data_IF_769854130266
#
_entry.id   IF_769854130266
#
_cell.length_a   1.000
_cell.length_b   1.000
_cell.length_c   1.000
_cell.angle_alpha   90.00
_cell.angle_beta   90.00
_cell.angle_gamma   90.00
#
_symmetry.space_group_name_H-M   'P 1'
#
loop_
_entity.id
_entity.type
_entity.pdbx_description
1 polymer ?
#
# COMPACT_ATOMS: atom_id res chain seq x y z
N UNK A 1 6.59 -28.33 -14.76
CA UNK A 1 7.53 -26.72 -13.99
C UNK A 1 6.68 -25.67 -13.93
N UNK A 2 6.34 -25.39 -12.27
CA UNK A 2 5.47 -24.46 -11.87
C UNK A 2 6.58 -23.32 -12.00
N UNK A 3 6.68 -22.05 -12.83
CA UNK A 3 7.32 -20.72 -12.67
C UNK A 3 7.11 -20.45 -11.27
N UNK A 4 8.42 -20.09 -10.50
CA UNK A 4 8.12 -19.23 -9.22
C UNK A 4 7.32 -18.09 -9.67
N UNK A 5 5.85 -18.19 -9.04
CA UNK A 5 5.41 -16.79 -9.27
C UNK A 5 6.04 -15.34 -8.75
N UNK A 6 6.90 -15.55 -8.23
CA UNK A 6 7.42 -14.31 -8.01
C UNK A 6 8.56 -13.56 -9.11
N UNK A 7 9.17 -14.70 -9.66
CA UNK A 7 9.86 -14.00 -10.91
C UNK A 7 8.82 -13.41 -12.16
N UNK A 8 7.88 -14.26 -12.43
CA UNK A 8 6.97 -13.37 -13.49
C UNK A 8 6.17 -12.37 -12.79
N UNK A 9 6.28 -11.87 -11.62
CA UNK A 9 5.82 -10.75 -11.05
C UNK A 9 7.04 -9.88 -11.09
N UNK A 10 8.48 -10.25 -10.81
CA UNK A 10 9.60 -9.17 -11.31
C UNK A 10 9.79 -8.98 -12.83
N UNK A 11 9.34 -9.77 -13.61
CA UNK A 11 9.61 -9.56 -15.01
C UNK A 11 8.55 -8.41 -15.05
N UNK A 12 7.50 -8.67 -15.04
CA UNK A 12 6.33 -7.83 -15.35
C UNK A 12 6.63 -6.35 -14.92
N UNK A 13 7.03 -6.02 -13.60
CA UNK A 13 7.60 -5.14 -13.15
C UNK A 13 8.57 -4.47 -13.89
N UNK A 14 9.92 -5.48 -14.07
CA UNK A 14 10.54 -5.06 -15.01
C UNK A 14 10.13 -4.46 -16.41
N UNK A 15 9.68 -5.00 -17.09
CA UNK A 15 9.02 -4.52 -18.75
C UNK A 15 7.99 -3.40 -18.08
N UNK A 16 6.86 -3.30 -17.71
CA UNK A 16 6.26 -2.31 -17.35
C UNK A 16 6.12 -1.53 -16.64
N UNK A 17 6.74 -1.57 -15.33
CA UNK A 17 6.83 -0.76 -14.03
C UNK A 17 6.04 -1.00 -13.28
N UNK A 18 4.42 -1.93 -13.70
CA UNK A 18 3.66 -2.26 -12.50
C UNK A 18 3.55 -3.54 -13.03
N UNK A 19 2.68 -3.99 -11.45
CA UNK A 19 1.47 -5.03 -11.76
C UNK A 19 0.08 -4.92 -10.76
N UNK A 20 -0.98 -5.95 -11.60
CA UNK A 20 -1.65 -6.33 -11.14
C UNK A 20 -1.53 -7.58 -10.55
N UNK A 21 -2.01 -7.84 -9.17
CA UNK A 21 -2.38 -9.61 -8.81
C UNK A 21 -3.48 -9.67 -8.29
N UNK A 22 -4.26 -10.58 -8.82
CA UNK A 22 -5.16 -10.97 -7.81
C UNK A 22 -5.45 -11.74 -6.37
N UNK A 23 -6.24 -11.17 -5.47
CA UNK A 23 -6.09 -11.89 -4.18
C UNK A 23 -6.00 -13.46 -4.19
N UNK A 24 -6.68 -13.81 -5.05
CA UNK A 24 -6.85 -15.49 -5.02
C UNK A 24 -5.15 -16.01 -5.60
N UNK A 25 -4.49 -15.26 -6.25
CA UNK A 25 -2.88 -16.11 -6.81
C UNK A 25 -2.16 -15.15 -5.52
N UNK A 26 -2.07 -14.39 -4.76
CA UNK A 26 -1.79 -13.80 -3.96
C UNK A 26 -1.62 -14.44 -2.22
N UNK A 27 -2.70 -15.04 -2.21
CA UNK A 27 -3.03 -15.61 -1.44
C UNK A 27 -2.30 -17.21 -1.68
N UNK A 28 -2.21 -17.49 -2.82
CA UNK A 28 -1.89 -19.15 -2.85
C UNK A 28 0.07 -18.51 -2.55
N UNK A 29 0.60 -17.66 -2.95
CA UNK A 29 2.01 -17.49 -3.53
C UNK A 29 2.27 -17.06 -2.01
N UNK A 30 1.67 -16.93 -1.03
CA UNK A 30 1.58 -16.72 0.47
C UNK A 30 1.75 -17.83 1.34
N UNK A 31 0.67 -18.56 0.66
CA UNK A 31 0.64 -20.16 1.82
C UNK A 31 1.67 -21.24 0.82
N UNK A 32 2.08 -20.74 -0.59
CA UNK A 32 2.81 -21.95 -0.68
C UNK A 32 4.19 -21.65 0.12
N UNK A 33 4.57 -20.47 0.63
CA UNK A 33 6.09 -20.45 1.19
C UNK A 33 5.46 -20.48 2.76
N UNK A 34 4.86 -20.14 3.41
CA UNK A 34 3.86 -20.34 4.89
C UNK A 34 2.71 -20.76 4.89
N UNK A 35 2.61 -22.01 5.03
CA UNK A 35 0.91 -22.58 5.70
C UNK A 35 -0.24 -21.46 6.35
N UNK A 36 1.08 -21.16 7.24
CA UNK A 36 0.65 -20.06 8.47
C UNK A 36 0.78 -18.79 8.09
N UNK A 37 0.68 -18.10 6.66
CA UNK A 37 0.78 -17.08 6.07
C UNK A 37 -0.34 -16.12 6.25
N UNK A 38 -1.34 -16.72 6.81
CA UNK A 38 -2.83 -15.85 6.76
C UNK A 38 -3.34 -16.31 8.29
N UNK A 39 -2.61 -16.76 9.08
CA UNK A 39 -3.57 -17.65 10.29
C UNK A 39 -4.09 -16.70 10.84
N UNK A 40 -3.63 -15.36 11.30
CA UNK A 40 -3.80 -14.06 11.92
C UNK A 40 -4.90 -13.29 11.09
N UNK A 41 -5.41 -13.22 9.95
CA UNK A 41 -6.00 -12.90 8.88
C UNK A 41 -6.78 -11.77 9.15
N UNK A 42 -8.34 -12.71 10.15
CA UNK A 42 -8.99 -11.95 10.87
C UNK A 42 -8.86 -10.69 11.70
N UNK A 43 -7.83 -11.16 12.76
CA UNK A 43 -7.02 -9.93 13.40
C UNK A 43 -6.34 -8.65 12.97
N UNK A 44 -5.56 -8.91 11.56
CA UNK A 44 -5.06 -8.21 10.40
C UNK A 44 -6.10 -7.21 10.24
N UNK A 45 -7.09 -8.07 9.77
CA UNK A 45 -8.38 -7.25 8.77
C UNK A 45 -8.69 -6.27 9.97
N UNK A 46 -9.13 -6.98 11.13
CA UNK A 46 -9.89 -5.89 12.17
C UNK A 46 -8.86 -4.71 12.48
N UNK A 47 -7.51 -4.89 12.58
CA UNK A 47 -6.67 -3.85 12.86
C UNK A 47 -7.38 -2.20 12.48
N UNK A 48 -7.86 -2.08 10.78
CA UNK A 48 -8.31 -0.76 10.39
C UNK A 48 -9.26 -0.51 11.45
N UNK A 49 -10.00 -1.20 12.42
CA UNK A 49 -10.68 -0.44 12.67
C UNK A 49 -10.57 -0.08 14.16
N UNK A 50 -11.24 1.30 14.53
CA UNK A 50 -10.55 2.52 15.62
C UNK A 50 -9.58 3.18 15.36
N UNK A 51 -8.88 3.04 13.77
CA UNK A 51 -7.92 4.04 13.67
C UNK A 51 -7.95 5.62 13.79
N UNK A 52 -7.55 6.43 14.30
CA UNK A 52 -6.95 7.60 14.49
C UNK A 52 -7.56 8.21 13.22
N UNK A 53 -8.30 9.71 12.90
CA UNK A 53 -8.57 10.40 11.92
C UNK A 53 -6.59 11.29 11.72
N UNK A 54 -6.69 10.97 10.19
CA UNK A 54 -5.41 11.81 9.55
C UNK A 54 -5.56 13.50 10.20
N UNK A 55 -4.96 14.31 11.07
CA UNK A 55 -4.69 15.15 11.33
C UNK A 55 -4.08 16.13 10.22
N UNK A 56 -3.82 15.96 9.51
CA UNK A 56 -2.59 16.23 8.52
C UNK A 56 -2.65 16.44 7.00
N UNK A 57 -4.12 16.29 6.89
CA UNK A 57 -5.04 16.65 5.90
C UNK A 57 -5.16 18.04 5.32
N UNK A 58 -4.41 18.66 4.65
CA UNK A 58 -4.62 20.15 4.13
C UNK A 58 -5.04 20.12 3.97
N UNK A 59 -6.33 19.83 3.02
CA UNK A 59 -7.37 20.10 2.51
C UNK A 59 -8.45 20.07 3.58
N UNK A 60 -8.38 20.18 5.03
CA UNK A 60 -9.48 19.97 5.66
C UNK A 60 -10.29 18.86 5.60
N UNK A 61 -10.15 17.94 4.79
CA UNK A 61 -10.88 16.05 4.63
C UNK A 61 -10.66 15.55 5.56
N UNK A 62 -11.73 15.18 6.28
CA UNK A 62 -11.83 14.06 6.97
C UNK A 62 -12.35 12.98 6.98
N UNK A 63 -12.38 12.15 5.82
CA UNK A 63 -12.31 11.10 5.02
C UNK A 63 -11.33 10.01 5.46
N UNK A 64 -9.57 10.60 5.76
CA UNK A 64 -8.90 9.80 5.97
C UNK A 64 -8.56 9.45 7.42
N UNK A 65 -8.44 7.77 8.12
CA UNK A 65 -8.14 7.64 9.03
C UNK A 65 -6.27 6.91 8.86
N UNK A 66 -5.68 6.84 9.74
CA UNK A 66 -4.46 6.14 9.60
C UNK A 66 -3.73 5.87 10.55
N UNK A 67 -2.79 4.45 10.55
CA UNK A 67 -1.61 4.18 11.49
C UNK A 67 0.13 4.18 10.50
N UNK A 68 0.93 4.14 11.02
CA UNK A 68 1.91 4.20 10.59
C UNK A 68 3.43 3.16 11.03
N UNK A 69 4.30 2.92 10.29
CA UNK A 69 5.08 2.03 11.05
C UNK A 69 6.40 2.31 10.10
N UNK A 70 7.92 2.50 10.59
CA UNK A 70 8.78 2.12 10.02
C UNK A 70 9.86 0.73 10.05
N UNK A 71 10.17 0.30 9.19
CA UNK A 71 11.17 -1.01 9.17
C UNK A 71 12.00 -0.80 8.17
N UNK A 72 13.58 -1.75 8.77
CA UNK A 72 14.40 -1.99 7.54
C UNK A 72 14.41 -3.21 7.29
N UNK A 73 15.17 -3.38 5.87
CA UNK A 73 15.54 -4.61 5.88
C UNK A 73 17.11 -4.75 5.33
N UNK A 74 17.83 -5.56 5.62
CA UNK A 74 19.19 -6.07 4.58
C UNK A 74 19.26 -7.00 3.21
N UNK A 75 20.26 -7.12 2.79
CA UNK A 75 19.77 -7.64 1.12
C UNK A 75 19.51 -9.42 1.68
N UNK A 76 20.10 -9.89 2.69
CA UNK A 76 19.29 -11.48 2.97
C UNK A 76 19.12 -11.45 4.23
N UNK A 77 18.63 -10.02 4.92
CA UNK A 77 18.22 -10.04 6.22
C UNK A 77 16.68 -10.09 6.69
N UNK A 78 15.70 -10.44 7.60
CA UNK A 78 14.57 -10.34 7.72
C UNK A 78 14.10 -8.72 7.93
N UNK A 79 12.75 -8.57 7.47
CA UNK A 79 11.93 -7.31 7.76
C UNK A 79 12.19 -6.96 8.89
N UNK A 80 12.43 -5.79 9.18
CA UNK A 80 12.80 -5.77 11.39
C UNK A 80 11.69 -4.60 11.44
N UNK A 81 11.09 -4.39 12.29
CA UNK A 81 10.66 -3.13 12.55
C UNK A 81 11.60 -1.82 13.71
N UNK A 82 11.56 -0.91 13.23
CA UNK A 82 12.72 0.07 14.06
C UNK A 82 11.54 1.20 14.60
N UNK A 83 12.13 1.59 15.65
CA UNK A 83 11.77 2.56 16.38
C UNK A 83 10.49 3.71 15.58
N UNK A 84 9.77 4.38 16.33
CA UNK A 84 8.95 5.31 15.47
C UNK A 84 9.20 6.49 14.92
N UNK A 85 9.12 6.91 13.62
CA UNK A 85 9.40 7.88 12.95
C UNK A 85 8.61 8.37 12.35
N UNK A 86 8.60 10.07 12.24
CA UNK A 86 8.14 10.84 11.76
C UNK A 86 7.89 10.58 9.90
N UNK A 87 6.64 10.06 9.49
CA UNK A 87 6.68 10.07 7.62
C UNK A 87 7.13 11.88 7.33
N UNK A 88 8.38 11.61 6.26
CA UNK A 88 8.15 12.92 6.07
C UNK A 88 8.04 12.60 4.28
N UNK A 89 7.36 13.88 3.24
CA UNK A 89 7.39 13.47 1.84
C UNK A 89 7.81 15.38 1.44
N UNK A 90 8.41 15.15 0.47
CA UNK A 90 8.84 16.57 0.08
C UNK A 90 7.96 16.98 -0.72
N UNK A 91 7.69 18.31 -1.13
CA UNK A 91 6.37 18.80 -1.66
C UNK A 91 6.28 19.13 -3.35
N UNK A 92 7.73 18.20 -3.80
CA UNK A 92 7.32 17.71 -4.88
C UNK A 92 7.15 16.37 -5.28
N UNK A 93 6.66 15.37 -4.42
CA UNK A 93 5.97 14.48 -4.38
C UNK A 93 4.73 14.14 -3.93
N UNK A 94 4.33 15.27 -2.57
CA UNK A 94 3.19 15.20 -1.87
C UNK A 94 2.63 16.97 -2.29
N UNK A 95 1.75 16.79 -3.13
CA UNK A 95 1.86 18.93 -3.05
C UNK A 95 1.19 19.23 -2.12
N UNK A 96 0.20 18.57 -1.40
CA UNK A 96 -0.90 18.77 -0.55
C UNK A 96 -0.20 18.86 0.87
N UNK A 97 -0.31 17.81 1.26
CA UNK A 97 0.46 17.29 2.67
C UNK A 97 2.39 17.58 2.99
N UNK A 98 2.72 18.04 1.94
CA UNK A 98 4.51 17.82 1.92
C UNK A 98 5.05 19.22 2.32
N UNK A 99 6.43 18.87 2.61
CA UNK A 99 7.60 19.49 3.28
C UNK A 99 7.03 19.39 5.27
N UNK A 100 6.23 18.66 5.52
CA UNK A 100 6.21 18.56 6.94
C UNK A 100 6.51 17.13 7.50
N UNK A 101 7.29 16.91 8.44
CA UNK A 101 7.31 15.73 8.97
C UNK A 101 6.46 15.57 10.02
N UNK A 102 5.47 13.93 9.60
CA UNK A 102 4.03 14.02 10.12
C UNK A 102 4.12 12.71 11.03
N UNK A 103 4.11 12.82 12.55
CA UNK A 103 4.13 12.10 13.56
C UNK A 103 2.73 10.97 13.39
N UNK A 104 2.50 9.86 13.36
CA UNK A 104 0.98 9.43 13.00
C UNK A 104 0.95 7.83 14.12
N UNK A 105 0.04 7.69 15.07
CA UNK A 105 0.05 6.83 15.65
C UNK A 105 0.72 5.45 15.58
N UNK A 106 1.06 4.67 15.39
CA UNK A 106 1.70 3.57 16.06
C UNK A 106 1.36 2.46 15.18
N UNK A 107 1.69 1.51 14.18
CA UNK A 107 0.65 0.20 13.64
C UNK A 107 1.50 -0.72 15.21
N UNK A 108 0.62 -1.03 16.17
CA UNK A 108 0.65 -2.06 16.85
C UNK A 108 1.83 -3.25 16.57
N UNK A 109 2.69 -3.33 17.50
CA UNK A 109 3.94 -4.30 17.31
C UNK A 109 3.64 -5.73 17.20
N UNK A 110 2.47 -6.06 18.05
CA UNK A 110 1.96 -7.71 17.98
C UNK A 110 1.13 -7.83 16.37
N UNK A 111 0.70 -6.51 15.68
CA UNK A 111 0.47 -6.87 14.24
C UNK A 111 1.73 -7.01 13.05
N UNK A 112 2.72 -6.17 13.55
CA UNK A 112 3.83 -6.13 12.72
C UNK A 112 4.60 -6.94 12.85
N UNK A 113 4.24 -7.81 13.76
CA UNK A 113 4.77 -9.46 13.94
C UNK A 113 4.00 -10.63 13.51
N UNK A 114 3.15 -10.07 13.32
CA UNK A 114 1.73 -11.13 12.79
C UNK A 114 2.31 -11.59 11.44
N UNK A 115 1.53 -13.52 11.20
CA UNK A 115 1.83 -13.84 10.37
C UNK A 115 1.33 -13.19 8.64
N UNK A 116 0.48 -12.71 8.59
CA UNK A 116 0.35 -11.85 8.06
C UNK A 116 0.66 -10.90 7.33
N UNK A 117 1.15 -9.88 8.32
CA UNK A 117 2.21 -8.20 7.86
C UNK A 117 3.35 -9.03 7.44
N UNK A 118 4.05 -10.19 8.08
CA UNK A 118 5.31 -10.65 8.27
C UNK A 118 5.27 -11.58 6.54
N UNK A 119 4.46 -12.22 6.30
CA UNK A 119 4.35 -13.35 4.87
C UNK A 119 3.98 -11.87 4.32
N UNK A 120 3.10 -11.04 3.68
CA UNK A 120 3.26 -9.85 2.89
C UNK A 120 4.78 -8.80 2.28
N UNK A 121 5.26 -8.53 3.77
CA UNK A 121 6.81 -7.99 3.96
C UNK A 121 7.91 -8.69 3.34
N UNK A 122 7.73 -10.03 3.85
CA UNK A 122 9.04 -11.03 3.19
C UNK A 122 8.83 -11.10 1.98
N UNK A 123 7.53 -11.70 1.15
CA UNK A 123 7.67 -11.55 -0.48
C UNK A 123 7.96 -9.83 -1.14
N UNK A 124 7.36 -8.93 -0.64
CA UNK A 124 7.98 -7.96 -1.15
C UNK A 124 9.25 -7.75 -1.09
N UNK A 125 10.00 -7.79 0.16
CA UNK A 125 11.44 -7.88 -0.01
C UNK A 125 12.15 -8.80 -0.68
N UNK A 126 11.37 -10.05 -0.99
CA UNK A 126 12.24 -11.17 -1.94
C UNK A 126 12.01 -10.40 -3.27
N UNK A 127 10.59 -10.08 -3.45
CA UNK A 127 10.44 -9.49 -4.86
C UNK A 127 11.33 -8.23 -5.65
N UNK A 128 11.38 -6.83 -4.73
CA UNK A 128 11.94 -5.81 -4.77
C UNK A 128 13.36 -6.18 -4.75
N UNK A 129 14.37 -7.06 -3.61
CA UNK A 129 15.53 -7.51 -3.89
C UNK A 129 15.54 -7.91 -5.25
N UNK A 130 14.79 -8.88 -5.72
CA UNK A 130 15.00 -9.42 -7.35
C UNK A 130 15.45 -8.09 -8.59
N UNK A 131 14.57 -7.16 -7.94
CA UNK A 131 14.55 -6.34 -9.06
C UNK A 131 15.96 -5.53 -9.04
N UNK A 132 16.44 -4.86 -7.70
CA UNK A 132 17.41 -4.03 -7.01
C UNK A 132 18.51 -4.89 -6.20
N UNK A 133 19.15 -5.88 -6.57
CA UNK A 133 20.28 -6.87 -5.85
C UNK A 133 21.08 -6.05 -5.30
N UNK A 134 21.19 -6.54 -3.85
CA UNK A 134 22.36 -6.10 -2.75
C UNK A 134 21.76 -4.53 -2.31
N UNK A 135 20.18 -4.60 -2.68
CA UNK A 135 19.55 -3.42 -1.79
C UNK A 135 19.40 -3.13 0.03
N UNK A 136 19.76 -2.40 0.57
CA UNK A 136 18.99 -2.04 2.08
C UNK A 136 17.92 -1.15 2.34
N UNK A 137 16.67 -1.75 2.35
CA UNK A 137 15.55 -0.89 2.24
C UNK A 137 15.24 -0.33 3.77
N UNK A 138 14.63 0.96 3.47
CA UNK A 138 13.94 1.65 4.43
C UNK A 138 12.55 1.57 3.50
N UNK A 139 12.04 0.83 4.96
CA UNK A 139 9.78 0.29 4.60
C UNK A 139 9.42 1.34 5.25
N UNK A 140 8.50 1.69 4.24
CA UNK A 140 7.52 2.56 5.72
C UNK A 140 6.43 1.69 5.37
N UNK A 141 5.27 1.55 6.37
CA UNK A 141 3.68 0.75 6.04
C UNK A 141 2.74 1.96 6.73
N UNK A 142 2.29 1.89 6.07
CA UNK A 142 0.75 2.35 6.26
C UNK A 142 -0.35 1.86 6.32
N UNK A 143 -1.25 2.07 7.06
CA UNK A 143 -2.42 1.39 7.08
C UNK A 143 -3.52 2.72 6.79
N UNK A 144 -4.36 2.60 5.65
CA UNK A 144 -5.06 3.76 5.48
C UNK A 144 -6.68 3.23 5.50
N UNK A 145 -7.72 3.81 6.03
CA UNK A 145 -9.66 3.68 5.72
C UNK A 145 -9.69 5.17 5.13
N UNK A 146 -10.18 5.08 3.92
CA UNK A 146 -11.16 6.17 3.33
C UNK A 146 -12.53 5.65 2.98
N UNK A 147 -12.58 7.08 4.12
CA UNK A 147 -14.17 6.80 4.35
C UNK A 147 -14.82 7.55 3.48
N UNK A 148 -16.25 7.50 3.28
CA UNK A 148 -17.27 8.28 2.02
C UNK A 148 -18.49 8.23 2.86
N UNK A 149 -19.10 9.24 2.80
CA UNK A 149 -20.50 9.80 3.02
C UNK A 149 -21.22 11.10 2.10
N UNK A 150 -22.65 10.93 2.56
CA UNK A 150 -23.61 11.91 2.02
C UNK A 150 -22.93 12.85 1.67
N UNK A 151 -21.84 13.80 2.71
CA UNK A 151 -21.19 15.17 2.79
C UNK A 151 -20.14 15.32 1.97
N UNK A 152 -19.02 14.10 2.18
CA UNK A 152 -17.81 13.73 1.67
C UNK A 152 -17.63 12.91 0.81
N UNK A 153 -17.00 13.05 -0.18
CA UNK A 153 -16.56 11.75 -1.31
C UNK A 153 -15.30 11.45 -0.53
N UNK A 154 -14.93 9.82 -0.25
CA UNK A 154 -13.46 9.89 -0.08
C UNK A 154 -12.62 9.48 -0.81
N UNK A 155 -11.51 10.90 -0.69
CA UNK A 155 -10.00 10.64 -1.85
C UNK A 155 -9.05 9.67 -1.51
N UNK A 156 -8.89 8.77 -1.88
CA UNK A 156 -7.57 8.08 -1.57
C UNK A 156 -6.54 8.98 -1.89
N UNK A 157 -6.47 9.39 -2.98
CA UNK A 157 -4.87 10.10 -3.03
C UNK A 157 -5.77 11.35 -4.03
N UNK A 158 -5.58 12.47 -2.41
CA UNK A 158 -6.12 13.50 -3.29
C UNK A 158 -5.00 14.84 -3.96
N UNK A 159 -3.87 14.43 -3.84
CA UNK A 159 -3.20 15.20 -4.60
C UNK A 159 -3.39 14.44 -6.58
N UNK A 160 -3.99 13.03 -5.98
CA UNK A 160 -4.09 13.08 -7.94
C UNK A 160 -3.30 11.90 -8.29
N UNK A 161 -3.24 12.07 -9.68
CA UNK A 161 -1.96 11.83 -10.51
C UNK A 161 -0.44 11.89 -9.71
N UNK A 162 0.22 10.77 -8.92
CA UNK A 162 1.23 11.48 -8.44
C UNK A 162 2.58 10.48 -8.41
N UNK A 163 3.76 10.52 -7.70
CA UNK A 163 4.67 9.43 -7.03
C UNK A 163 5.02 9.69 -5.56
N UNK A 164 5.44 8.04 -4.96
CA UNK A 164 5.58 8.81 -3.83
C UNK A 164 6.76 9.00 -2.89
N UNK A 165 7.89 9.18 -4.22
CA UNK A 165 9.47 9.66 -3.98
C UNK A 165 9.81 8.19 -3.70
N UNK A 166 9.94 6.84 -4.01
CA UNK A 166 10.51 5.77 -3.52
C UNK A 166 10.74 4.88 -4.42
N UNK A 167 11.49 4.03 -3.98
CA UNK A 167 11.66 2.92 -5.36
C UNK A 167 10.52 2.00 -5.80
N UNK A 168 10.01 1.63 -5.11
CA UNK A 168 9.23 0.78 -5.05
C UNK A 168 8.17 1.02 -3.96
N UNK A 169 6.37 0.33 -4.79
CA UNK A 169 5.38 0.59 -3.68
C UNK A 169 4.45 -0.68 -3.94
N UNK A 170 4.02 -1.26 -2.66
CA UNK A 170 2.46 -2.12 -2.87
C UNK A 170 1.36 -1.33 -2.82
N UNK A 171 0.54 -1.83 -3.08
CA UNK A 171 -0.91 -1.34 -2.13
C UNK A 171 -2.02 -2.65 -2.13
N UNK A 172 -1.91 -3.00 -1.09
CA UNK A 172 -3.04 -4.07 -1.07
C UNK A 172 -4.72 -3.90 -0.49
N UNK A 173 -5.07 -4.13 -1.32
CA UNK A 173 -6.92 -4.40 -0.72
C UNK A 173 -6.93 -5.14 1.01
N UNK A 174 -7.32 -4.78 1.38
CA UNK A 174 -7.68 -5.22 2.95
C UNK A 174 -9.34 -5.13 3.17
N UNK A 175 -9.92 -4.47 2.55
CA UNK A 175 -11.32 -4.26 2.49
C UNK A 175 -12.16 -3.31 1.56
N UNK A 176 -12.99 -3.76 1.64
CA UNK A 176 -14.25 -2.70 0.77
C UNK A 176 -15.63 -2.80 1.17
N UNK A 177 -16.60 -1.73 1.48
CA UNK A 177 -17.42 -1.64 2.17
C UNK A 177 -18.43 -0.45 1.89
N UNK A 178 -19.11 -1.31 0.95
CA UNK A 178 -20.32 -0.22 0.45
C UNK A 178 -19.94 1.58 -0.53
N UNK A 179 -18.65 0.55 -0.76
CA UNK A 179 -18.32 2.16 -1.96
C UNK A 179 -18.79 1.54 -3.61
N UNK A 180 -18.79 2.53 -4.32
CA UNK A 180 -18.22 2.24 -5.98
C UNK A 180 -16.90 3.27 -6.31
N UNK A 181 -16.48 3.12 -7.03
CA UNK A 181 -14.99 3.58 -7.72
C UNK A 181 -13.59 2.88 -6.95
N UNK A 182 -12.90 4.14 -6.77
CA UNK A 182 -11.85 3.53 -6.03
C UNK A 182 -11.01 2.81 -7.44
N UNK A 183 -10.84 3.27 -8.92
CA UNK A 183 -10.06 2.57 -9.87
C UNK A 183 -8.28 3.37 -9.65
N UNK A 184 -8.15 2.24 -9.25
CA UNK A 184 -6.42 2.68 -10.40
C UNK A 184 -5.96 2.93 -11.38
N UNK A 185 -5.59 4.22 -11.24
CA UNK A 185 -4.99 4.25 -12.91
C UNK A 185 -3.25 4.71 -13.09
N UNK A 186 -2.56 3.91 -13.50
CA UNK A 186 -1.03 4.13 -13.71
C UNK A 186 -0.56 4.87 -14.94
N UNK A 187 0.40 5.70 -14.64
CA UNK A 187 0.60 6.43 -15.77
C UNK A 187 1.81 6.48 -15.98
N UNK A 188 2.66 6.77 -17.27
CA UNK A 188 3.96 6.89 -17.20
C UNK A 188 4.45 8.28 -16.76
N UNK A 189 5.90 9.07 -16.84
CA UNK A 189 6.33 10.31 -16.80
C UNK A 189 5.43 11.47 -17.13
N UNK A 190 5.40 11.42 -18.31
CA UNK A 190 4.52 12.03 -19.17
C UNK A 190 3.19 12.49 -18.48
N UNK A 191 2.66 11.51 -17.55
CA UNK A 191 0.88 11.60 -17.39
C UNK A 191 0.53 10.71 -17.86
N UNK A 192 0.75 10.52 -19.22
CA UNK A 192 -0.25 9.07 -20.31
C UNK A 192 -0.36 7.88 -19.63
N UNK A 193 -1.62 7.52 -19.75
CA UNK A 193 -2.17 6.73 -19.04
C UNK A 193 -1.77 5.44 -19.54
N UNK A 194 -1.09 4.55 -18.75
CA UNK A 194 -0.85 3.32 -19.61
C UNK A 194 -1.77 2.19 -18.96
N UNK A 195 -2.32 2.09 -18.00
CA UNK A 195 -3.22 1.00 -17.43
C UNK A 195 -4.34 1.27 -16.75
N UNK A 196 -5.33 1.20 -16.30
CA UNK A 196 -6.50 1.10 -15.21
C UNK A 196 -6.93 -0.54 -14.36
N UNK A 197 -6.85 -0.12 -12.80
CA UNK A 197 -7.79 -1.62 -13.02
C UNK A 197 -8.33 -0.74 -11.12
N UNK A 198 -9.24 -1.57 -11.06
CA UNK A 198 -9.55 -1.37 -9.58
C UNK A 198 -9.69 -2.82 -8.48
N UNK A 199 -8.80 -2.31 -7.64
CA UNK A 199 -8.72 -3.71 -6.67
C UNK A 199 -10.20 -3.53 -5.98
N UNK A 200 -10.26 -5.02 -6.06
CA UNK A 200 -11.75 -5.24 -5.13
C UNK A 200 -11.99 -6.35 -4.23
N UNK A 201 -11.00 -7.26 -4.28
CA UNK A 201 -11.27 -8.11 -3.37
C UNK A 201 -9.94 -8.09 -2.25
N UNK A 202 -10.26 -8.47 -1.20
CA UNK A 202 -9.19 -8.77 -0.14
C UNK A 202 -7.74 -9.63 -0.62
N UNK A 203 -7.12 -9.16 -0.33
CA UNK A 203 -5.44 -9.39 -0.77
C UNK A 203 -5.39 -9.23 -2.37
N UNK A 204 -5.97 -8.27 -3.14
CA UNK A 204 -5.76 -7.97 -4.25
C UNK A 204 -4.86 -6.90 -4.19
N UNK A 205 -3.58 -7.04 -4.95
CA UNK A 205 -2.08 -6.51 -5.12
C UNK A 205 -2.23 -5.03 -6.30
N UNK A 206 -1.59 -4.06 -5.69
CA UNK A 206 -0.94 -3.10 -6.64
C UNK A 206 0.25 -3.21 -6.52
N UNK A 207 1.85 -3.60 -7.73
CA UNK A 207 2.82 -3.10 -7.18
C UNK A 207 3.51 -2.34 -8.26
N UNK A 208 3.90 -1.36 -7.94
CA UNK A 208 4.54 -0.15 -8.85
C UNK A 208 5.93 0.21 -9.01
N UNK A 209 7.29 0.53 -9.64
CA UNK A 209 8.22 0.86 -9.90
C UNK A 209 7.99 2.36 -9.87
N UNK A 210 8.34 3.05 -8.69
CA UNK A 210 7.54 4.70 -8.57
C UNK A 210 8.68 5.35 -9.54
N UNK A 211 10.08 5.54 -9.29
CA UNK A 211 10.56 5.84 -10.30
C UNK A 211 10.18 5.66 -11.92
N UNK A 212 9.42 4.40 -12.55
CA UNK A 212 9.01 4.87 -14.02
C UNK A 212 7.84 4.94 -14.17
N UNK A 213 6.88 5.02 -13.11
CA UNK A 213 5.12 4.77 -13.34
C UNK A 213 4.47 6.19 -12.20
N UNK A 214 3.57 6.71 -12.78
CA UNK A 214 3.36 7.40 -11.66
C UNK A 214 1.59 6.46 -11.53
N UNK A 215 1.17 6.83 -10.25
CA UNK A 215 -0.09 6.11 -10.55
C UNK A 215 -1.30 7.11 -9.73
N UNK A 216 -2.68 7.08 -9.40
CA UNK A 216 -3.82 8.22 -8.88
C UNK A 216 -4.71 6.46 -8.47
N UNK A 217 -5.80 7.19 -7.70
CA UNK A 217 -7.42 6.25 -7.32
C UNK A 217 -7.98 7.08 -7.54
N UNK A 218 -9.32 6.85 -8.41
CA UNK A 218 -10.21 7.83 -8.40
C UNK A 218 -11.15 7.94 -6.68
N UNK A 219 -11.62 8.87 -6.97
CA UNK A 219 -12.32 9.09 -5.54
C UNK A 219 -13.58 7.72 -5.04
N UNK A 220 -13.50 7.72 -3.84
CA UNK A 220 -14.99 6.38 -3.94
C UNK A 220 -15.90 7.35 -3.67
N UNK A 221 -17.51 6.57 -3.42
CA UNK A 221 -18.87 7.08 -3.36
C UNK A 221 -19.32 6.16 -3.10
N UNK A 222 -20.35 6.70 -1.65
CA UNK A 222 -21.10 6.14 -0.76
C UNK A 222 -22.75 5.53 -1.92
N UNK A 223 -22.55 3.94 -1.95
CA UNK A 223 -23.48 3.51 -2.79
C UNK A 223 -25.41 3.33 -1.79
N UNK A 224 -24.52 3.08 -0.81
CA UNK A 224 -26.22 3.19 0.14
C UNK A 224 -25.40 3.99 0.98
N UNK A 225 -27.02 4.74 1.39
CA UNK A 225 -26.20 5.86 2.11
C UNK A 225 -26.74 6.07 3.43
N UNK A 226 -27.79 4.88 3.73
CA UNK A 226 -27.93 4.22 4.97
C UNK A 226 -26.91 3.58 5.78
N UNK A 227 -26.02 2.98 5.14
CA UNK A 227 -24.97 2.45 5.61
C UNK A 227 -23.41 2.75 5.75
N UNK A 228 -22.56 2.54 6.54
CA UNK A 228 -21.19 2.82 6.31
C UNK A 228 -20.52 2.16 5.23
N UNK A 229 -19.70 3.56 4.76
CA UNK A 229 -18.67 3.20 3.30
C UNK A 229 -17.50 3.58 3.71
N UNK A 230 -16.39 2.45 3.34
CA UNK A 230 -15.30 2.92 3.43
C UNK A 230 -14.03 1.78 2.49
N UNK A 231 -13.01 2.26 2.41
CA UNK A 231 -11.89 1.64 1.66
C UNK A 231 -10.73 1.12 2.45
N UNK A 232 -10.47 -0.16 2.62
CA UNK A 232 -9.04 0.01 3.57
C UNK A 232 -8.08 -0.67 2.83
N UNK A 233 -7.25 0.14 2.44
CA UNK A 233 -5.52 -0.33 2.05
C UNK A 233 -4.47 -0.26 3.19
N UNK A 234 -3.98 -1.37 2.87
CA UNK A 234 -2.23 -1.72 3.17
C UNK A 234 -1.38 -0.79 2.09
N UNK A 235 -0.46 0.21 2.55
CA UNK A 235 -0.03 0.27 1.57
C UNK A 235 1.91 0.22 2.10
N UNK A 236 2.62 -0.41 1.26
CA UNK A 236 4.16 -0.46 1.64
C UNK A 236 4.75 0.01 0.83
N UNK A 237 6.01 0.77 1.22
CA UNK A 237 6.75 1.70 0.44
C UNK A 237 8.07 1.14 0.57
N UNK A 238 8.79 0.59 -0.19
CA UNK A 238 10.42 0.60 -0.40
C UNK A 238 11.34 1.58 -0.96
N UNK A 239 12.30 2.22 -0.13
CA UNK A 239 13.81 3.24 -0.18
C UNK A 239 14.57 2.67 -0.35
N UNK A 240 15.72 2.39 -0.86
CA UNK A 240 17.04 2.08 -1.01
C UNK A 240 17.87 3.18 -0.40
N UNK A 241 18.28 2.54 0.97
CA UNK A 241 19.43 3.46 1.73
C UNK A 241 20.90 3.61 0.93
N UNK A 242 20.83 5.03 0.83
CA UNK A 242 22.43 5.21 0.33
C UNK A 242 23.36 4.86 1.20
#
# INVERSE_FOLDING_TARGET
>A
MQLDDTVSLSENIASEGFSFVSGQQVKALLQQRDPDALADWESFDASWDGMPLDEYMADGGRYRRRRFATLSAGPDGPVTLEPPQPHYQSREYNSLNGGVARVYEPIPASLMRGSTMQSVLSVCRDLFNSLRPGARWHIEVHQFRIEANQQERGQPAPEGIHRDGVDYVLVMMVKRVNISSGTTTLHNLDRVMLDSFTLTNPMDWALVDDRRCMHGVTPVEQIDTSQVAYRDVLVVTFTKKI
#
